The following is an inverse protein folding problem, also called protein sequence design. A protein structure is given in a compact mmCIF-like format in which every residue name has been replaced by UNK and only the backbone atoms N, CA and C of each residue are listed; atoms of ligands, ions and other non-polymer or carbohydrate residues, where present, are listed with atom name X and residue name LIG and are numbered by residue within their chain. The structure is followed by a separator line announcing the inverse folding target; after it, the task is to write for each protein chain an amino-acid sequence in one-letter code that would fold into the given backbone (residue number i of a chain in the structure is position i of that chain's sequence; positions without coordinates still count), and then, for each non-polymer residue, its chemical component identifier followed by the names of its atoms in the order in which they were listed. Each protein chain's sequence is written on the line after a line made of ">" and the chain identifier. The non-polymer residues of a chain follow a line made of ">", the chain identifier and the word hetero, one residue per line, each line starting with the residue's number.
data_IF_525314556574
#
_entry.id   IF_525314556574
#
_cell.length_a   1.000
_cell.length_b   1.000
_cell.length_c   1.000
_cell.angle_alpha   90.00
_cell.angle_beta   90.00
_cell.angle_gamma   90.00
#
_symmetry.space_group_name_H-M   'P 1'
#
loop_
_entity.id
_entity.type
_entity.pdbx_description
1 polymer ?
#
# COMPACT_ATOMS: atom_id res chain seq x y z
N UNK A 1 -3.28 -16.51 -13.31
CA UNK A 1 -3.83 -16.18 -11.79
C UNK A 1 -4.63 -14.93 -11.90
N UNK A 2 -5.98 -15.04 -10.99
CA UNK A 2 -6.76 -14.28 -10.63
C UNK A 2 -7.02 -13.71 -9.53
N UNK A 3 -6.60 -12.25 -9.38
CA UNK A 3 -6.88 -11.76 -7.86
C UNK A 3 -8.04 -11.49 -7.66
N UNK A 4 -8.73 -11.48 -6.91
CA UNK A 4 -9.84 -10.74 -6.07
C UNK A 4 -9.58 -9.92 -4.70
N UNK A 5 -10.18 -8.86 -5.15
CA UNK A 5 -9.97 -8.10 -3.45
C UNK A 5 -11.51 -8.09 -2.79
N UNK A 6 -11.95 -8.50 -1.22
CA UNK A 6 -12.91 -8.20 -0.97
C UNK A 6 -12.65 -7.63 0.66
N UNK A 7 -12.83 -6.61 0.89
CA UNK A 7 -12.65 -5.44 2.23
C UNK A 7 -11.01 -5.79 2.17
N UNK A 8 -10.44 -6.23 3.26
CA UNK A 8 -9.41 -6.33 3.72
C UNK A 8 -8.63 -7.35 3.17
N UNK A 9 -8.80 -8.23 2.41
CA UNK A 9 -8.48 -9.63 1.95
C UNK A 9 -8.55 -9.75 0.40
N UNK A 10 -7.27 -10.26 -0.01
CA UNK A 10 -6.73 -10.78 -1.35
C UNK A 10 -7.31 -12.57 -1.14
N UNK A 11 -8.02 -12.71 -2.31
CA UNK A 11 -7.91 -14.22 -2.62
C UNK A 11 -7.42 -14.55 -4.08
N UNK A 12 -6.46 -15.58 -4.16
CA UNK A 12 -5.67 -15.63 -5.43
C UNK A 12 -6.46 -17.17 -5.80
N UNK A 13 -6.68 -17.12 -7.21
CA UNK A 13 -7.39 -17.74 -8.05
C UNK A 13 -6.64 -18.56 -9.33
N UNK A 14 -6.43 -19.60 -9.93
CA UNK A 14 -6.12 -20.17 -10.85
C UNK A 14 -6.81 -20.41 -11.59
N UNK A 15 -6.81 -20.63 -12.67
CA UNK A 15 -7.58 -21.51 -13.35
C UNK A 15 -7.51 -23.31 -13.61
N UNK A 16 -8.93 -23.50 -13.08
CA UNK A 16 -9.12 -25.40 -13.10
C UNK A 16 -9.81 -25.67 -14.35
N UNK A 17 -9.97 -24.96 -15.57
CA UNK A 17 -10.78 -25.80 -16.56
C UNK A 17 -11.72 -25.29 -16.88
N UNK A 18 -12.59 -25.95 -17.58
CA UNK A 18 -13.62 -25.65 -18.12
C UNK A 18 -14.77 -27.40 -17.24
N UNK A 19 -16.02 -26.50 -16.76
CA UNK A 19 -17.08 -27.62 -16.70
C UNK A 19 -18.09 -26.61 -16.76
N UNK A 20 -19.11 -28.01 -17.33
CA UNK A 20 -20.53 -27.07 -17.72
C UNK A 20 -20.34 -25.84 -18.29
N UNK A 21 -19.64 -26.02 -19.57
CA UNK A 21 -19.57 -24.40 -20.15
C UNK A 21 -18.81 -23.30 -19.57
N UNK A 22 -18.37 -23.37 -18.19
CA UNK A 22 -17.62 -22.45 -17.32
C UNK A 22 -16.42 -22.74 -17.06
N UNK A 23 -15.47 -21.46 -16.78
CA UNK A 23 -14.67 -21.36 -16.31
C UNK A 23 -14.65 -21.31 -14.69
N UNK A 24 -13.74 -22.91 -14.51
CA UNK A 24 -13.54 -23.03 -13.30
C UNK A 24 -12.50 -22.22 -12.33
N UNK A 25 -12.61 -21.56 -11.60
CA UNK A 25 -11.30 -21.03 -10.96
C UNK A 25 -11.50 -21.79 -9.32
N UNK A 26 -10.23 -22.07 -9.38
CA UNK A 26 -9.71 -22.77 -7.86
C UNK A 26 -9.06 -21.89 -7.42
N UNK A 27 -9.48 -21.79 -5.70
CA UNK A 27 -8.92 -21.23 -4.60
C UNK A 27 -7.06 -21.59 -4.52
N UNK A 28 -6.33 -20.95 -4.64
CA UNK A 28 -5.26 -20.85 -4.40
C UNK A 28 -4.56 -20.56 -3.09
N UNK A 29 -5.20 -19.24 -2.34
CA UNK A 29 -4.63 -18.57 -1.24
C UNK A 29 -5.54 -17.83 -0.94
N UNK A 30 -4.75 -16.96 0.00
CA UNK A 30 -5.21 -15.52 0.68
C UNK A 30 -4.74 -14.58 1.00
N UNK A 31 -4.15 -13.55 1.68
CA UNK A 31 -3.56 -12.95 1.78
C UNK A 31 -3.83 -11.25 2.16
N UNK A 32 -3.71 -10.68 3.77
CA UNK A 32 -4.70 -9.22 3.70
C UNK A 32 -4.20 -8.36 2.86
N UNK A 33 -5.01 -7.22 2.29
CA UNK A 33 -4.53 -6.79 1.42
C UNK A 33 -3.79 -4.96 2.33
N UNK A 34 -2.90 -4.10 1.93
CA UNK A 34 -1.42 -3.56 2.31
C UNK A 34 -0.28 -4.16 2.77
N UNK A 35 -0.37 -5.78 2.76
CA UNK A 35 1.00 -6.02 2.71
C UNK A 35 1.75 -6.15 2.08
N UNK A 36 3.37 -6.00 2.88
CA UNK A 36 4.42 -5.88 1.75
C UNK A 36 4.26 -7.10 0.96
N UNK A 37 5.02 -6.81 -0.19
CA UNK A 37 5.45 -8.19 -1.10
C UNK A 37 6.50 -8.98 -0.57
N UNK A 38 7.27 -8.60 0.90
CA UNK A 38 8.18 -9.38 1.45
C UNK A 38 7.21 -10.04 2.51
N UNK A 39 6.09 -10.01 2.74
CA UNK A 39 4.95 -10.36 4.03
C UNK A 39 4.19 -11.28 3.32
N UNK A 40 4.77 -11.71 2.00
CA UNK A 40 3.62 -12.73 1.51
C UNK A 40 3.34 -14.34 2.51
N UNK A 41 2.61 -14.70 2.96
CA UNK A 41 2.72 -16.01 4.04
C UNK A 41 3.91 -16.84 3.07
N UNK A 42 4.36 -18.00 3.39
CA UNK A 42 5.18 -18.96 3.44
C UNK A 42 4.85 -20.38 2.52
N UNK A 43 3.13 -20.44 3.03
CA UNK A 43 2.42 -21.52 2.77
C UNK A 43 2.05 -20.88 1.09
N UNK A 44 1.62 -19.30 0.86
CA UNK A 44 1.53 -19.02 -0.61
C UNK A 44 3.06 -19.17 -1.45
N UNK A 45 4.14 -18.90 -0.75
CA UNK A 45 5.60 -19.11 -1.47
C UNK A 45 5.34 -20.61 -1.62
N UNK A 46 5.21 -21.76 -1.21
CA UNK A 46 5.34 -22.56 -1.29
C UNK A 46 3.99 -23.30 -2.30
N UNK A 47 2.77 -22.84 -2.49
CA UNK A 47 1.89 -23.42 -3.16
C UNK A 47 2.15 -22.78 -4.57
N UNK A 48 2.64 -21.47 -4.98
CA UNK A 48 2.77 -20.80 -6.10
C UNK A 48 4.10 -20.81 -7.04
N UNK A 49 3.74 -20.88 -8.30
CA UNK A 49 4.82 -20.99 -9.26
C UNK A 49 5.80 -19.64 -9.16
N UNK A 50 6.78 -19.63 -9.67
CA UNK A 50 7.64 -19.14 -9.82
C UNK A 50 7.05 -17.43 -10.54
N UNK A 51 6.49 -18.33 -11.60
CA UNK A 51 5.98 -17.18 -12.18
C UNK A 51 4.34 -16.08 -11.71
N UNK A 52 3.74 -16.81 -10.92
CA UNK A 52 2.42 -16.71 -10.36
C UNK A 52 2.99 -15.54 -9.03
N UNK A 53 4.30 -15.99 -8.02
CA UNK A 53 4.64 -14.93 -6.96
C UNK A 53 5.21 -14.50 -7.54
N UNK A 54 5.97 -14.02 -8.54
CA UNK A 54 6.19 -12.66 -9.48
C UNK A 54 4.77 -11.61 -9.49
N UNK A 55 4.35 -12.48 -10.42
CA UNK A 55 2.70 -11.69 -10.62
C UNK A 55 2.03 -11.36 -9.19
N UNK A 56 2.11 -12.01 -8.30
CA UNK A 56 1.27 -11.58 -6.86
C UNK A 56 2.18 -10.08 -6.32
N UNK A 57 3.95 -10.22 -6.07
CA UNK A 57 4.62 -9.75 -5.98
C UNK A 57 4.19 -7.84 -6.70
N UNK A 58 3.85 -8.31 -8.13
CA UNK A 58 4.03 -6.81 -8.72
C UNK A 58 2.52 -6.25 -8.48
N UNK A 59 1.29 -7.09 -8.28
CA UNK A 59 0.18 -6.45 -7.76
C UNK A 59 0.27 -5.70 -6.33
N UNK A 60 0.66 -6.62 -5.82
CA UNK A 60 0.96 -6.01 -4.03
C UNK A 60 1.42 -4.57 -3.81
N UNK A 61 2.87 -4.78 -4.94
CA UNK A 61 3.78 -3.20 -4.99
C UNK A 61 2.68 -2.31 -5.33
N UNK A 62 1.70 -2.02 -6.86
CA UNK A 62 1.05 -1.51 -7.47
C UNK A 62 -0.02 -1.18 -6.46
N UNK A 63 -0.24 -1.92 -6.17
CA UNK A 63 -1.24 -1.33 -4.69
C UNK A 63 -1.03 -0.68 -3.68
N UNK A 64 0.25 -0.55 -3.14
CA UNK A 64 1.46 -0.14 -2.13
C UNK A 64 1.44 1.77 -2.72
N UNK A 65 1.78 1.65 -4.06
CA UNK A 65 2.59 2.68 -4.63
C UNK A 65 0.72 3.66 -5.02
N UNK A 66 -0.44 3.24 -5.59
CA UNK A 66 -1.19 3.22 -5.51
C UNK A 66 -1.93 4.13 -3.90
N UNK A 67 -1.80 3.58 -2.74
CA UNK A 67 -2.17 3.89 -1.54
C UNK A 67 -1.08 5.42 -1.44
N UNK A 68 0.22 5.25 -1.70
CA UNK A 68 1.01 6.35 -1.00
C UNK A 68 0.94 7.34 -2.21
N UNK A 69 0.14 7.11 -3.35
CA UNK A 69 -0.15 8.25 -4.23
C UNK A 69 -1.05 8.87 -3.98
N UNK A 70 -2.18 8.51 -3.21
CA UNK A 70 -3.54 8.92 -2.99
C UNK A 70 -3.19 9.99 -1.44
N UNK A 71 -1.91 9.33 -0.89
CA UNK A 71 -1.55 10.04 0.54
C UNK A 71 -0.82 11.84 -0.11
N UNK A 72 0.28 10.91 -0.68
CA UNK A 72 0.48 11.82 -1.48
C UNK A 72 -0.45 13.43 -2.30
N UNK A 73 -1.34 12.95 -2.85
CA UNK A 73 -2.08 13.84 -3.03
C UNK A 73 -3.27 14.86 -2.71
N UNK A 74 -3.12 13.18 -1.43
CA UNK A 74 -3.80 14.38 -0.31
C UNK A 74 -2.73 15.11 0.66
N UNK A 75 -1.50 15.28 0.79
CA UNK A 75 -0.91 16.18 1.40
C UNK A 75 -0.41 17.37 0.45
N UNK A 76 -0.42 17.19 -1.00
CA UNK A 76 -0.21 18.10 -1.69
C UNK A 76 -1.45 19.08 -1.43
N UNK A 77 -2.90 19.13 -1.44
CA UNK A 77 -3.81 19.26 -1.53
C UNK A 77 -4.05 20.48 -0.10
N UNK A 78 -3.62 19.95 1.05
CA UNK A 78 -3.58 20.28 2.27
C UNK A 78 -2.36 21.67 1.93
N UNK A 79 -1.58 21.49 1.53
CA UNK A 79 -0.47 22.37 1.42
C UNK A 79 -0.74 23.20 0.55
N UNK A 80 -1.21 23.31 -0.61
CA UNK A 80 -1.79 24.36 -1.59
C UNK A 80 -2.86 25.14 -0.93
N UNK A 81 -4.13 24.34 0.39
CA UNK A 81 -4.94 25.06 1.03
C UNK A 81 -4.07 25.77 1.63
N UNK A 82 -2.96 25.80 2.63
CA UNK A 82 -2.62 26.53 3.22
C UNK A 82 -2.10 27.46 2.67
N UNK A 83 -0.96 27.44 1.21
CA UNK A 83 -0.24 28.61 0.47
C UNK A 83 -1.32 29.32 0.14
N UNK A 84 -2.54 29.42 -0.08
CA UNK A 84 -3.92 30.11 -0.65
C UNK A 84 -4.06 31.19 0.97
N UNK A 85 -3.80 30.23 2.24
CA UNK A 85 -4.38 31.01 3.31
C UNK A 85 -3.57 32.06 3.67
N UNK A 86 -2.64 31.31 3.64
CA UNK A 86 -0.67 32.68 3.81
C UNK A 86 -1.11 33.86 2.75
N UNK A 87 -1.63 33.49 1.52
CA UNK A 87 -1.20 34.39 -0.08
C UNK A 87 -2.43 35.79 0.51
N UNK A 88 -3.54 35.06 1.08
CA UNK A 88 -5.16 35.72 1.38
C UNK A 88 -4.95 36.41 2.48
N UNK A 89 -3.67 36.85 3.66
CA UNK A 89 -3.32 37.25 4.50
C UNK A 89 -3.79 36.82 6.24
N UNK A 90 -4.72 35.99 5.88
CA UNK A 90 -5.75 35.48 6.87
C UNK A 90 -5.21 34.07 7.65
N UNK A 91 -4.35 34.98 8.69
CA UNK A 91 -4.07 33.94 9.31
C UNK A 91 -4.07 34.25 10.94
N UNK A 92 -5.23 33.69 10.92
CA UNK A 92 -5.66 34.14 12.34
C UNK A 92 -5.47 32.54 13.11
N UNK A 93 -5.34 32.77 14.94
CA UNK A 93 -4.70 31.91 15.72
C UNK A 93 -5.32 30.23 15.26
N UNK A 94 -6.46 30.52 14.65
CA UNK A 94 -7.19 29.14 13.79
C UNK A 94 -6.59 28.47 13.12
N UNK A 95 -6.30 29.47 11.56
CA UNK A 95 -5.49 28.96 10.93
C UNK A 95 -3.92 28.46 11.22
N UNK A 96 -3.41 29.31 12.26
CA UNK A 96 -2.12 28.49 12.37
C UNK A 96 -2.27 27.00 13.39
N UNK A 97 -3.21 26.80 13.84
CA UNK A 97 -3.09 26.16 14.71
C UNK A 97 -3.84 24.64 13.94
N UNK A 98 -4.65 24.90 12.97
CA UNK A 98 -5.31 23.73 11.51
C UNK A 98 -3.82 23.59 10.82
N UNK A 99 -2.77 24.63 10.29
CA UNK A 99 -1.27 24.14 10.05
C UNK A 99 -0.61 23.34 11.04
N UNK A 100 -0.36 23.47 11.95
CA UNK A 100 0.17 23.00 12.91
C UNK A 100 -0.05 21.55 13.28
N UNK A 101 -1.20 21.50 13.00
CA UNK A 101 -2.09 20.02 13.09
C UNK A 101 -1.36 19.36 11.71
N UNK A 102 -2.05 20.00 10.64
CA UNK A 102 -1.77 19.01 9.46
C UNK A 102 0.13 18.82 8.84
N UNK A 103 1.14 19.33 9.53
CA UNK A 103 2.20 19.64 9.49
C UNK A 103 2.33 18.16 10.15
N UNK A 104 1.84 18.22 11.92
CA UNK A 104 2.48 17.40 12.79
C UNK A 104 1.37 15.68 11.95
N UNK A 105 0.43 15.50 11.79
CA UNK A 105 -0.22 15.04 10.69
C UNK A 105 0.97 14.02 9.64
N UNK A 106 1.47 15.08 8.70
CA UNK A 106 2.14 14.84 7.93
C UNK A 106 3.86 13.72 8.63
N UNK A 107 4.40 14.64 9.22
CA UNK A 107 5.92 14.26 10.17
C UNK A 107 5.62 12.98 10.82
N UNK A 108 4.40 12.74 11.24
CA UNK A 108 4.43 11.65 11.68
C UNK A 108 3.99 10.57 10.25
N UNK A 109 3.52 10.44 9.31
CA UNK A 109 3.27 10.23 8.25
C UNK A 109 4.82 10.03 7.37
N UNK A 110 5.39 10.50 7.38
CA UNK A 110 6.83 10.71 6.88
C UNK A 110 7.78 9.57 7.77
N UNK A 111 7.43 10.02 9.30
CA UNK A 111 8.57 8.76 9.92
C UNK A 111 8.15 7.62 9.63
N UNK A 112 6.89 7.08 9.64
CA UNK A 112 6.25 5.98 9.25
C UNK A 112 6.98 5.29 7.81
N UNK A 113 6.83 6.38 7.37
CA UNK A 113 7.44 5.90 5.64
C UNK A 113 9.21 5.51 5.93
N UNK A 114 9.79 6.43 6.78
CA UNK A 114 11.10 6.28 6.87
C UNK A 114 11.46 5.16 7.21
N UNK A 115 10.93 4.50 8.55
CA UNK A 115 11.04 3.41 9.53
C UNK A 115 10.78 2.53 8.69
N UNK A 116 9.96 2.32 7.65
CA UNK A 116 10.05 1.29 6.74
C UNK A 116 11.11 1.14 5.76
N UNK A 117 11.31 2.15 5.70
CA UNK A 117 12.86 2.49 4.34
C UNK A 117 14.03 2.20 5.45
N UNK A 118 14.72 2.36 6.80
CA UNK A 118 15.44 2.18 7.41
C UNK A 118 16.32 0.82 6.73
N UNK A 119 17.52 0.41 6.27
CA UNK A 119 18.14 -0.62 5.98
C UNK A 119 18.34 -1.02 7.15
N UNK A 120 17.78 -2.42 7.46
CA UNK A 120 18.54 -3.67 8.66
C UNK A 120 20.05 -3.43 8.16
N UNK A 121 20.70 -2.97 8.56
CA UNK A 121 22.04 -2.79 8.64
C UNK A 121 22.64 -4.02 9.18
N UNK A 122 22.74 -5.17 8.58
CA UNK A 122 23.12 -6.53 9.11
C UNK A 122 24.05 -6.19 9.39
N UNK A 123 24.96 -7.02 10.42
CA UNK A 123 25.44 -7.06 11.28
C UNK A 123 26.58 -8.09 10.39
N UNK A 124 27.23 -7.91 9.66
CA UNK A 124 28.67 -8.71 8.90
C UNK A 124 29.85 -8.85 10.23
N UNK A 125 29.24 -9.56 11.22
CA UNK A 125 30.48 -10.21 11.65
C UNK A 125 30.87 -11.48 10.88
N UNK A 126 31.85 -11.50 10.14
CA UNK A 126 32.97 -12.50 10.02
C UNK A 126 34.10 -11.87 9.87
#
# INVERSE_FOLDING_TARGET
>A
MIVRKSGSKYTFYRYGGISEGKNLEVRVGSCATGISPDAIPQILMDDLTPKELKFLRDELSKEQHSILNTKISGIAGDLNDLSSAIQSGLLDVNSIAELRTAASGFLKCARRVASKFSPTVGNTQT
#
